data_IF_638941346092
#
_entry.id   IF_638941346092
#
_cell.length_a   1.000
_cell.length_b   1.000
_cell.length_c   1.000
_cell.angle_alpha   90.00
_cell.angle_beta   90.00
_cell.angle_gamma   90.00
#
_symmetry.space_group_name_H-M   'P 1'
#
loop_
_entity.id
_entity.type
_entity.pdbx_description
1 polymer ?
#
# COMPACT_ATOMS: atom_id res chain seq x y z
N UNK A 1 3.62 -18.02 -8.27
CA UNK A 1 4.74 -16.68 -8.49
C UNK A 1 3.51 -15.26 -8.91
N UNK A 2 3.77 -14.65 -8.21
CA UNK A 2 3.51 -13.18 -8.80
C UNK A 2 3.66 -13.08 -10.59
N UNK A 3 2.67 -12.82 -11.48
CA UNK A 3 2.97 -12.79 -12.96
C UNK A 3 4.02 -11.28 -13.08
N UNK A 4 4.63 -11.80 -14.07
CA UNK A 4 5.78 -10.26 -14.22
C UNK A 4 5.19 -9.19 -14.39
N UNK A 5 5.21 -8.26 -14.23
CA UNK A 5 5.09 -6.51 -14.39
C UNK A 5 5.51 -6.45 -15.86
N UNK A 6 4.45 -6.07 -16.49
CA UNK A 6 4.14 -5.48 -18.03
C UNK A 6 4.82 -3.81 -17.28
N UNK A 7 5.88 -3.77 -17.51
CA UNK A 7 6.40 -2.31 -17.11
C UNK A 7 5.70 -1.21 -17.73
N UNK A 8 5.04 -1.57 -19.57
CA UNK A 8 4.62 -0.53 -20.11
C UNK A 8 2.91 -0.26 -19.61
N UNK A 9 2.19 -1.54 -19.38
CA UNK A 9 0.60 -1.53 -18.62
C UNK A 9 1.00 -0.96 -17.30
N UNK A 10 2.31 -1.23 -16.42
CA UNK A 10 2.51 -0.34 -15.53
C UNK A 10 2.36 1.71 -15.39
N UNK A 11 3.02 1.87 -16.41
CA UNK A 11 3.12 3.11 -16.89
C UNK A 11 2.19 3.44 -17.47
N UNK A 12 1.33 3.47 -18.80
CA UNK A 12 0.19 3.57 -18.97
C UNK A 12 -0.76 3.10 -18.04
N UNK A 13 -1.35 2.67 -16.76
CA UNK A 13 -1.49 3.09 -16.12
C UNK A 13 -1.77 4.27 -15.19
N UNK A 14 -0.88 4.89 -15.21
CA UNK A 14 -0.61 6.25 -14.41
C UNK A 14 -1.09 7.52 -15.26
N UNK A 15 -1.44 7.27 -16.15
CA UNK A 15 -1.63 8.27 -17.52
C UNK A 15 -3.06 8.73 -17.34
N UNK A 16 -3.72 9.63 -17.76
CA UNK A 16 -5.23 9.76 -18.33
C UNK A 16 -5.77 8.87 -19.04
N UNK A 17 -7.11 8.42 -19.32
CA UNK A 17 -7.45 7.47 -20.02
C UNK A 17 -7.02 7.67 -21.66
N UNK A 18 -7.59 9.21 -21.91
CA UNK A 18 -7.43 9.91 -22.85
C UNK A 18 -6.02 10.15 -23.46
N UNK A 19 -5.38 10.41 -22.35
CA UNK A 19 -4.13 10.66 -22.65
C UNK A 19 -3.03 9.27 -22.95
N UNK A 20 -3.63 7.92 -22.48
CA UNK A 20 -3.18 6.70 -22.77
C UNK A 20 -3.44 6.23 -24.07
N UNK A 21 -4.82 6.44 -24.53
CA UNK A 21 -5.77 6.15 -25.84
C UNK A 21 -4.58 7.36 -27.12
N UNK A 22 -4.73 8.12 -26.71
CA UNK A 22 -3.94 9.09 -27.79
C UNK A 22 -1.98 8.50 -27.89
N UNK A 23 -1.94 8.13 -26.76
CA UNK A 23 0.03 7.71 -27.11
C UNK A 23 -0.04 6.14 -27.01
N UNK A 24 -0.87 5.49 -26.87
CA UNK A 24 -0.98 3.91 -27.31
C UNK A 24 -1.81 3.63 -28.46
N UNK A 25 -2.77 4.37 -28.99
CA UNK A 25 -3.82 4.31 -30.42
C UNK A 25 -2.91 4.30 -31.28
N UNK A 26 -4.09 4.25 -32.46
CA UNK A 26 -3.42 4.68 -34.24
C UNK A 26 -2.66 5.35 -34.05
N UNK A 27 -2.55 6.61 -32.97
CA UNK A 27 -1.77 7.66 -33.63
C UNK A 27 -0.14 7.22 -33.00
N UNK A 28 -0.39 6.40 -32.52
CA UNK A 28 0.97 6.08 -30.80
C UNK A 28 1.21 4.86 -31.45
N UNK A 29 1.68 3.49 -30.18
CA UNK A 29 2.23 2.99 -30.73
C UNK A 29 1.48 1.16 -31.17
N UNK A 30 0.48 1.71 -31.23
CA UNK A 30 -1.09 1.23 -31.64
C UNK A 30 -1.12 -0.66 -30.16
N UNK A 31 -0.42 -0.23 -29.51
CA UNK A 31 -0.67 -1.01 -27.98
C UNK A 31 -2.47 -1.06 -27.11
N UNK A 32 -2.53 -0.07 -27.47
CA UNK A 32 -4.39 0.63 -27.02
C UNK A 32 -5.03 -0.83 -27.62
N UNK A 33 -6.07 -1.44 -26.60
CA UNK A 33 -6.85 -2.32 -26.87
C UNK A 33 -8.05 -1.80 -25.52
N UNK A 34 -9.27 -1.35 -27.00
CA UNK A 34 -10.24 -0.88 -25.58
C UNK A 34 -10.77 -2.09 -24.64
N UNK A 35 -11.07 -3.44 -25.10
CA UNK A 35 -11.52 -4.23 -24.22
C UNK A 35 -10.41 -4.88 -23.11
N UNK A 36 -9.53 -4.33 -23.30
CA UNK A 36 -8.36 -5.23 -22.08
C UNK A 36 -7.76 -4.07 -21.05
N UNK A 37 -7.41 -2.79 -21.87
CA UNK A 37 -6.60 -1.47 -21.31
C UNK A 37 -7.40 -1.43 -19.88
N UNK A 38 -8.57 -0.74 -19.90
CA UNK A 38 -8.99 -0.16 -19.23
C UNK A 38 -9.31 -1.24 -17.67
N UNK A 39 -9.08 -2.62 -17.48
CA UNK A 39 -9.64 -3.27 -16.91
C UNK A 39 -7.73 -3.45 -16.27
N UNK A 40 -6.97 -3.73 -17.35
CA UNK A 40 -5.26 -3.77 -16.74
C UNK A 40 -5.20 -2.33 -16.48
N UNK A 41 -5.00 -1.04 -16.87
CA UNK A 41 -4.95 0.08 -15.88
C UNK A 41 -5.79 0.08 -14.63
N UNK A 42 -6.73 -0.14 -14.64
CA UNK A 42 -7.68 0.04 -12.89
C UNK A 42 -6.61 -1.36 -12.15
N UNK A 43 -6.54 -2.60 -12.87
CA UNK A 43 -5.63 -3.40 -12.42
C UNK A 43 -4.27 -2.77 -11.64
N UNK A 44 -3.55 -2.57 -12.43
CA UNK A 44 -1.97 -1.53 -11.74
C UNK A 44 -2.20 -0.42 -10.89
N UNK A 45 -2.85 0.66 -11.17
CA UNK A 45 -3.60 1.64 -10.17
C UNK A 45 -3.70 1.07 -8.79
N UNK A 46 -4.50 0.01 -8.71
CA UNK A 46 -4.94 -0.68 -7.50
C UNK A 46 -4.08 -1.87 -6.79
N UNK A 47 -2.93 -2.39 -7.68
CA UNK A 47 -1.97 -3.23 -7.47
C UNK A 47 -1.14 -3.14 -6.01
N UNK A 48 -1.00 -1.92 -5.87
CA UNK A 48 -0.18 -1.24 -4.56
C UNK A 48 -1.68 -1.89 -3.31
N UNK A 49 -2.53 -1.53 -3.10
CA UNK A 49 -3.76 -0.86 -2.28
C UNK A 49 -3.87 -2.82 -1.97
N UNK A 50 -4.47 -3.67 -3.29
CA UNK A 50 -4.65 -5.01 -3.05
C UNK A 50 -3.38 -6.05 -2.61
N UNK A 51 -1.71 -5.61 -3.46
CA UNK A 51 -0.95 -5.96 -2.65
C UNK A 51 -0.86 -5.90 -1.22
N UNK A 52 -1.06 -5.09 -0.73
CA UNK A 52 -1.07 -4.55 0.97
C UNK A 52 -1.74 -5.01 1.64
N UNK A 53 -3.01 -4.91 1.35
CA UNK A 53 -4.15 -5.70 1.77
C UNK A 53 -3.80 -7.39 1.92
N UNK A 54 -3.44 -7.64 0.85
CA UNK A 54 -3.19 -9.22 1.17
C UNK A 54 -1.82 -9.73 1.75
N UNK A 55 -1.03 -8.82 1.64
CA UNK A 55 0.13 -8.72 2.75
C UNK A 55 -0.13 -8.54 4.06
N UNK A 56 -0.99 -7.98 4.54
CA UNK A 56 -1.92 -7.70 5.57
C UNK A 56 -2.90 -9.12 6.42
N UNK A 57 -3.08 -9.51 5.26
CA UNK A 57 -4.61 -11.21 5.52
C UNK A 57 -3.39 -11.81 5.85
N UNK A 58 -2.24 -11.74 5.05
CA UNK A 58 -0.96 -12.98 5.44
C UNK A 58 -0.51 -13.20 7.06
N UNK A 59 -0.14 -12.16 7.56
CA UNK A 59 0.17 -11.93 8.79
C UNK A 59 -0.39 -12.10 9.85
N UNK A 60 -2.05 -11.46 9.68
CA UNK A 60 -3.30 -11.87 10.50
C UNK A 60 -3.69 -13.04 10.47
N UNK A 61 -3.46 -13.78 9.55
CA UNK A 61 -4.07 -15.42 9.43
C UNK A 61 -3.04 -16.72 10.36
N UNK A 62 -1.46 -16.19 10.06
CA UNK A 62 -0.78 -16.40 11.43
C UNK A 62 -1.33 -17.09 12.84
N UNK A 63 -2.44 -16.11 13.45
CA UNK A 63 -2.54 -15.64 14.65
C UNK A 63 -3.97 -16.15 15.13
N UNK A 64 -4.53 -17.11 14.35
CA UNK A 64 -6.23 -17.80 14.97
C UNK A 64 -5.72 -19.22 15.37
N UNK A 65 -5.65 -19.29 16.26
CA UNK A 65 -5.41 -20.77 17.17
C UNK A 65 -6.99 -21.79 16.50
N UNK A 66 -6.50 -22.88 15.46
CA UNK A 66 -7.25 -23.70 15.09
C UNK A 66 -8.08 -24.48 16.67
N UNK A 67 -9.38 -23.80 16.72
CA UNK A 67 -10.14 -25.01 17.70
C UNK A 67 -10.97 -25.74 16.69
N UNK A 68 -10.20 -27.21 16.63
CA UNK A 68 -11.07 -28.52 16.02
C UNK A 68 -11.07 -29.29 17.00
N UNK A 69 -11.99 -30.13 17.04
CA UNK A 69 -12.50 -31.28 17.99
C UNK A 69 -11.90 -32.37 17.34
N UNK A 70 -11.33 -33.59 17.38
CA UNK A 70 -10.70 -34.84 16.84
C UNK A 70 -11.60 -35.76 15.73
N UNK A 71 -11.58 -35.93 14.40
CA UNK A 71 -12.10 -36.38 13.64
C UNK A 71 -11.27 -36.88 12.83
N UNK A 72 -10.87 -38.38 12.71
CA UNK A 72 -10.07 -39.60 12.33
C UNK A 72 -9.83 -39.30 10.94
N UNK A 73 -8.46 -39.08 10.71
CA UNK A 73 -7.89 -39.24 8.97
C UNK A 73 -6.37 -39.64 9.20
N UNK A 74 -5.41 -39.93 8.92
CA UNK A 74 -4.25 -40.84 8.59
C UNK A 74 -4.00 -39.36 7.80
N UNK A 75 -3.25 -37.85 8.17
CA UNK A 75 -3.22 -37.27 7.52
C UNK A 75 -1.80 -36.53 8.40
N UNK A 76 -0.33 -36.62 7.68
CA UNK A 76 1.02 -36.58 8.12
C UNK A 76 0.85 -35.30 9.27
N UNK A 77 1.33 -35.91 10.25
CA UNK A 77 0.88 -34.47 11.32
C UNK A 77 2.05 -34.05 11.32
N UNK A 78 2.35 -32.46 10.46
CA UNK A 78 3.06 -31.43 10.25
C UNK A 78 2.85 -30.85 11.74
N UNK A 79 3.85 -31.17 12.43
CA UNK A 79 3.93 -29.81 14.10
C UNK A 79 4.30 -29.00 13.59
N UNK A 80 3.11 -28.01 13.89
CA UNK A 80 3.43 -26.78 14.31
C UNK A 80 4.48 -26.32 15.28
N UNK A 81 5.56 -25.55 15.22
CA UNK A 81 6.60 -25.47 15.95
C UNK A 81 6.25 -23.53 16.00
N UNK A 82 5.97 -23.11 17.32
CA UNK A 82 6.05 -21.86 17.68
C UNK A 82 7.38 -20.94 17.99
N UNK A 83 7.40 -20.22 16.87
CA UNK A 83 8.48 -19.77 17.05
C UNK A 83 8.20 -18.38 17.37
N UNK A 84 8.39 -17.84 18.75
CA UNK A 84 8.19 -16.15 19.40
C UNK A 84 9.05 -15.46 18.26
N UNK A 85 8.14 -14.91 17.64
CA UNK A 85 8.85 -13.79 16.76
C UNK A 85 9.14 -12.36 17.07
N UNK A 86 10.47 -12.26 17.52
CA UNK A 86 11.27 -10.93 18.08
C UNK A 86 9.94 -9.70 18.03
N UNK A 87 9.99 -8.94 19.18
CA UNK A 87 8.86 -8.30 18.85
C UNK A 87 9.75 -6.08 19.10
N UNK A 88 10.54 -6.69 17.69
CA UNK A 88 11.41 -5.83 16.97
C UNK A 88 10.35 -4.39 16.16
N UNK A 89 10.20 -3.20 16.55
CA UNK A 89 9.33 -2.33 15.69
C UNK A 89 10.39 -1.93 14.50
N UNK A 90 8.97 -2.07 13.25
CA UNK A 90 8.83 -1.92 12.42
C UNK A 90 7.69 -0.66 11.54
N UNK A 91 8.16 0.14 11.49
CA UNK A 91 7.34 1.60 10.85
C UNK A 91 7.75 1.33 9.27
N UNK A 92 6.31 1.50 8.78
CA UNK A 92 6.34 1.39 7.35
C UNK A 92 5.37 2.93 6.63
N UNK A 93 5.98 3.55 5.94
CA UNK A 93 5.08 4.75 5.38
C UNK A 93 4.63 4.36 4.11
N UNK A 94 3.20 4.82 3.81
CA UNK A 94 2.17 4.82 2.78
C UNK A 94 2.32 6.14 1.88
N UNK A 95 2.86 6.05 0.62
CA UNK A 95 3.15 7.70 -0.54
C UNK A 95 1.96 7.40 -1.11
N UNK A 96 1.29 8.41 -1.30
CA UNK A 96 0.00 8.34 -1.87
C UNK A 96 0.38 9.07 -3.52
N UNK A 97 1.25 8.63 -4.40
CA UNK A 97 1.72 9.55 -5.60
C UNK A 97 1.96 8.86 -6.70
N UNK A 98 1.68 9.33 -7.81
CA UNK A 98 1.53 8.45 -9.08
C UNK A 98 2.91 7.68 -9.57
N UNK A 99 4.13 8.47 -9.37
CA UNK A 99 5.69 8.21 -9.15
C UNK A 99 6.40 9.04 -8.13
N UNK A 100 7.97 8.38 -8.02
CA UNK A 100 8.51 8.88 -6.81
C UNK A 100 8.80 10.20 -6.92
N UNK A 101 8.78 10.97 -8.68
CA UNK A 101 8.95 12.54 -8.95
C UNK A 101 7.41 12.69 -9.12
N UNK A 102 6.22 12.37 -8.92
CA UNK A 102 4.92 12.70 -8.89
C UNK A 102 4.77 13.91 -7.61
N UNK A 103 4.22 14.88 -7.79
CA UNK A 103 3.76 15.79 -6.23
C UNK A 103 2.83 14.40 -5.08
N UNK A 104 3.36 15.00 -3.91
CA UNK A 104 2.70 13.79 -3.57
C UNK A 104 1.03 14.32 -2.86
N UNK A 105 0.40 13.37 -3.02
CA UNK A 105 -1.00 13.53 -2.53
C UNK A 105 -1.24 13.48 -1.43
N UNK A 106 -0.95 12.47 -0.78
CA UNK A 106 -1.26 12.58 0.95
C UNK A 106 0.46 11.14 1.45
N UNK A 107 0.18 11.24 2.80
CA UNK A 107 1.13 10.70 3.41
C UNK A 107 0.43 9.80 4.74
N UNK A 108 0.58 8.25 4.37
CA UNK A 108 0.32 7.94 6.06
C UNK A 108 1.25 6.89 6.17
N UNK A 109 1.36 6.01 7.80
CA UNK A 109 1.95 5.25 8.23
C UNK A 109 1.35 4.29 9.27
N UNK A 110 2.20 3.19 9.44
CA UNK A 110 1.82 1.90 10.36
C UNK A 110 2.85 1.32 11.07
N UNK A 111 3.05 1.23 12.52
CA UNK A 111 3.82 0.68 12.98
C UNK A 111 3.46 -0.76 13.46
N UNK A 112 4.40 -1.81 13.46
CA UNK A 112 4.65 -2.71 13.76
C UNK A 112 5.03 -3.75 14.77
N UNK A 113 5.35 -4.59 15.74
CA UNK A 113 5.75 -5.21 16.55
C UNK A 113 5.79 -6.74 16.47
N UNK A 114 6.50 -7.53 15.72
CA UNK A 114 6.62 -8.73 14.90
C UNK A 114 5.51 -8.88 13.75
N UNK A 115 4.27 -9.64 14.02
CA UNK A 115 3.61 -9.79 12.93
C UNK A 115 1.77 -8.83 13.77
N UNK A 116 2.39 -8.46 14.55
CA UNK A 116 1.15 -7.20 14.85
C UNK A 116 0.58 -5.64 14.53
N UNK A 117 0.02 -5.37 14.26
CA UNK A 117 -0.14 -4.02 14.09
C UNK A 117 -0.38 -3.41 15.12
N UNK A 118 0.09 -2.34 15.55
CA UNK A 118 0.40 -1.74 17.26
C UNK A 118 0.11 -0.59 17.20
N UNK A 119 0.01 0.22 16.19
CA UNK A 119 -0.34 1.51 15.94
C UNK A 119 -0.04 1.90 14.25
N UNK A 120 -0.95 2.82 13.69
CA UNK A 120 -1.58 3.60 12.25
C UNK A 120 -1.53 5.03 12.61
N UNK A 121 -1.15 6.07 12.03
CA UNK A 121 -1.38 7.42 11.16
C UNK A 121 -1.96 7.34 9.96
N UNK A 122 -3.28 7.69 10.24
CA UNK A 122 -3.93 7.65 9.11
C UNK A 122 -3.54 8.69 7.88
N UNK A 123 -3.69 8.60 7.03
CA UNK A 123 -3.11 9.70 5.73
C UNK A 123 -3.79 10.97 6.29
N UNK A 124 -2.89 11.80 5.59
CA UNK A 124 -2.86 13.41 5.74
C UNK A 124 -2.38 14.21 4.30
N UNK A 125 -3.53 14.80 3.57
CA UNK A 125 -3.46 15.40 2.39
C UNK A 125 -1.85 16.18 2.99
N UNK A 126 -1.39 16.51 1.43
CA UNK A 126 -0.13 16.76 1.59
C UNK A 126 0.22 17.85 0.48
N UNK A 127 -1.20 18.35 -0.06
CA UNK A 127 -0.98 19.94 -0.96
C UNK A 127 -0.98 21.03 -0.12
N UNK A 128 0.52 21.41 -0.65
CA UNK A 128 1.03 22.62 0.13
C UNK A 128 1.73 22.67 1.09
N UNK A 129 2.48 21.27 0.74
CA UNK A 129 3.53 20.94 2.08
C UNK A 129 4.48 21.18 1.43
N UNK A 130 6.15 21.45 1.56
CA UNK A 130 6.85 21.96 1.04
C UNK A 130 7.88 19.98 1.23
N UNK A 131 8.96 19.74 0.62
CA UNK A 131 9.38 18.77 0.62
C UNK A 131 10.13 18.78 2.28
N UNK A 132 10.56 20.20 2.44
CA UNK A 132 11.55 20.10 3.77
C UNK A 132 10.20 19.87 4.80
N UNK A 133 8.76 19.72 5.18
CA UNK A 133 7.61 19.50 6.08
C UNK A 133 7.27 18.61 6.21
N UNK A 134 7.07 17.74 4.44
CA UNK A 134 7.38 16.61 4.55
C UNK A 134 7.88 15.41 5.34
N UNK A 135 9.64 15.93 5.04
CA UNK A 135 10.56 15.51 6.12
C UNK A 135 10.16 15.84 7.27
N UNK A 136 9.80 16.49 7.95
CA UNK A 136 10.13 16.98 9.34
C UNK A 136 8.58 16.25 9.98
N UNK A 137 7.39 15.80 8.99
CA UNK A 137 6.18 14.89 9.41
C UNK A 137 6.76 13.93 9.49
N UNK A 138 7.74 13.35 8.70
CA UNK A 138 8.09 12.21 8.86
C UNK A 138 8.64 11.74 9.91
N UNK A 139 9.63 12.54 10.20
CA UNK A 139 10.26 12.27 11.51
C UNK A 139 8.86 12.32 12.95
N UNK A 140 8.54 13.26 12.58
CA UNK A 140 7.32 13.26 13.87
C UNK A 140 6.51 12.37 14.40
N UNK A 141 6.54 11.34 12.64
CA UNK A 141 5.57 9.92 12.69
C UNK A 141 6.58 9.52 13.12
N UNK A 142 7.69 9.28 13.44
CA UNK A 142 8.78 8.31 14.01
C UNK A 142 8.76 8.40 15.53
N UNK A 143 8.96 9.62 15.72
CA UNK A 143 9.01 10.13 17.09
C UNK A 143 7.82 9.48 17.50
N UNK A 144 6.69 9.79 17.29
CA UNK A 144 5.23 9.17 17.83
C UNK A 144 4.96 7.68 18.30
N UNK A 145 5.80 7.03 16.92
CA UNK A 145 5.53 5.54 17.62
C UNK A 145 6.83 5.34 18.26
N UNK A 146 8.43 5.84 18.29
CA UNK A 146 8.83 5.59 19.47
C UNK A 146 8.54 5.61 21.00
N UNK A 147 7.40 6.67 21.04
CA UNK A 147 6.84 7.19 22.29
C UNK A 147 5.90 6.20 22.52
N UNK A 148 5.22 5.63 21.33
CA UNK A 148 4.17 5.01 21.81
C UNK A 148 4.29 3.40 22.12
N UNK A 149 5.61 3.00 21.29
CA UNK A 149 5.83 1.45 21.26
C UNK A 149 7.23 1.45 22.72
N UNK A 150 7.77 2.65 23.43
CA UNK A 150 8.92 2.55 24.67
C UNK A 150 10.22 1.49 23.49
N UNK A 151 10.36 1.53 22.63
CA UNK A 151 11.55 1.17 21.59
C UNK A 151 11.49 2.66 20.81
N UNK A 152 13.21 3.14 20.52
CA UNK A 152 13.65 3.99 19.13
C UNK A 152 13.41 3.10 17.82
N UNK A 153 12.28 4.11 16.96
CA UNK A 153 12.31 3.78 15.96
C UNK A 153 12.95 4.97 15.12
N UNK A 154 14.27 4.56 14.75
CA UNK A 154 14.94 5.49 14.13
C UNK A 154 14.53 5.75 12.71
N UNK A 155 13.92 5.15 12.18
CA UNK A 155 13.67 4.91 10.34
C UNK A 155 12.35 4.27 10.26
N UNK A 156 12.13 4.51 9.14
CA UNK A 156 11.16 3.58 8.03
C UNK A 156 11.65 2.34 7.29
N UNK A 157 11.25 0.93 8.07
CA UNK A 157 11.73 -0.09 7.76
C UNK A 157 11.24 -0.46 5.96
N UNK A 158 10.20 -0.28 5.79
CA UNK A 158 9.73 -0.52 4.39
C UNK A 158 8.89 0.81 3.87
N UNK A 159 8.70 0.91 2.16
CA UNK A 159 8.16 1.92 2.11
C UNK A 159 6.44 1.05 0.98
N UNK A 160 5.67 1.87 1.05
CA UNK A 160 4.69 1.93 0.04
C UNK A 160 4.36 2.65 -0.62
N UNK A 161 4.35 2.62 -2.43
CA UNK A 161 3.83 3.63 -3.37
C UNK A 161 2.19 3.24 -3.60
N UNK A 162 1.61 3.91 -3.27
CA UNK A 162 -0.31 4.05 -3.54
C UNK A 162 -0.61 4.82 -4.55
N UNK A 163 -1.65 4.90 -5.50
CA UNK A 163 -2.06 5.32 -6.64
C UNK A 163 -3.10 6.31 -5.80
N UNK A 164 -2.64 8.11 -5.91
CA UNK A 164 -3.63 8.65 -5.32
C UNK A 164 -5.12 9.17 -5.42
N UNK A 165 -5.36 8.16 -6.33
CA UNK A 165 -6.97 7.64 -6.63
C UNK A 165 -7.49 6.63 -5.18
N UNK A 166 -6.36 6.04 -4.48
CA UNK A 166 -6.46 5.28 -3.48
C UNK A 166 -6.76 6.09 -2.28
N UNK A 167 -6.68 7.55 -2.18
CA UNK A 167 -6.84 7.97 -0.92
C UNK A 167 -8.01 8.48 0.13
N UNK A 168 -8.27 7.68 1.10
CA UNK A 168 -8.99 7.37 1.54
C UNK A 168 -9.69 8.63 2.18
N UNK A 169 -8.91 10.10 2.54
CA UNK A 169 -9.35 11.03 3.11
C UNK A 169 -10.59 11.36 2.15
N UNK A 170 -11.86 12.06 2.87
CA UNK A 170 -12.44 12.77 2.45
C UNK A 170 -13.06 13.92 3.12
N UNK A 171 -13.72 14.85 2.48
CA UNK A 171 -13.08 15.46 1.35
C UNK A 171 -11.74 15.22 1.05
N UNK A 172 -11.93 15.02 -0.38
CA UNK A 172 -10.69 14.57 -1.31
C UNK A 172 -10.64 15.99 -2.64
N UNK A 173 -8.96 16.42 -2.48
CA UNK A 173 -8.89 17.37 -3.59
C UNK A 173 -9.27 16.81 -5.24
N UNK A 174 -9.10 15.02 -5.08
CA UNK A 174 -8.79 14.19 -6.24
C UNK A 174 -10.77 13.97 -6.66
N UNK A 175 -11.49 14.42 -5.17
CA UNK A 175 -12.73 13.79 -5.68
C UNK A 175 -13.82 15.14 -4.71
N UNK A 176 -13.86 16.22 -4.90
CA UNK A 176 -14.76 17.41 -4.60
C UNK A 176 -15.93 16.60 -4.35
N UNK A 177 -16.31 17.17 -2.77
CA UNK A 177 -17.61 16.61 -2.90
C UNK A 177 -18.44 18.05 -3.36
N UNK A 178 -19.01 17.87 -4.46
CA UNK A 178 -19.87 18.98 -5.24
C UNK A 178 -21.29 18.97 -4.02
N UNK A 179 -21.44 20.33 -3.06
CA UNK A 179 -22.44 19.99 -2.26
C UNK A 179 -23.30 20.91 -3.68
N UNK A 180 -24.23 20.18 -3.92
CA UNK A 180 -25.43 20.73 -5.52
C UNK A 180 -26.26 21.89 -4.09
#
# INVERSE_FOLDING_TARGET
MARPDQEKCRLCSKLDSQEAQQRHGSDGDGCWNPNVCHNRRSYYRHRGVRNHVRKQRRRGQQTEPLSSEPGVSEVVRVATLDVLAPAVPAAVVHWYRVTKESPLHALGAELWMGNDRVAKVEPVHCLGLTELQVKTLLVRILDVFSQHSGMKVERFRSSVELHPQNCPIRPCPLYPEVRL
#
